data_IF_773323351442
#
_entry.id   IF_773323351442
#
_cell.length_a   1.000
_cell.length_b   1.000
_cell.length_c   1.000
_cell.angle_alpha   90.00
_cell.angle_beta   90.00
_cell.angle_gamma   90.00
#
_symmetry.space_group_name_H-M   'P 1'
#
loop_
_entity.id
_entity.type
_entity.pdbx_description
1 polymer ?
#
# COMPACT_ATOMS: atom_id res chain seq x y z
N UNK A 1 -17.54 -2.51 15.39
CA UNK A 1 -18.05 -3.06 14.03
C UNK A 1 -17.82 -2.43 12.84
N UNK A 2 -18.86 -1.45 12.52
CA UNK A 2 -18.81 -0.69 11.74
C UNK A 2 -17.72 -0.16 10.98
N UNK A 3 -17.12 0.58 11.80
CA UNK A 3 -15.84 1.10 11.48
C UNK A 3 -14.61 -0.01 11.15
N UNK A 4 -14.65 -1.19 11.28
CA UNK A 4 -13.44 -1.91 11.34
C UNK A 4 -13.87 -2.71 9.80
N UNK A 5 -15.21 -3.08 9.62
CA UNK A 5 -15.71 -3.23 8.31
C UNK A 5 -15.10 -2.57 7.12
N UNK A 6 -15.61 -0.92 7.48
CA UNK A 6 -15.09 -0.07 7.08
C UNK A 6 -13.56 0.52 6.49
N UNK A 7 -12.89 -0.23 7.54
CA UNK A 7 -11.25 -0.31 7.22
C UNK A 7 -10.93 -1.43 6.50
N UNK A 8 -11.39 -2.37 6.19
CA UNK A 8 -11.25 -3.68 5.87
C UNK A 8 -11.23 -3.36 4.49
N UNK A 9 -12.50 -2.84 4.04
CA UNK A 9 -12.97 -2.56 2.66
C UNK A 9 -12.37 -1.39 2.07
N UNK A 10 -11.71 -0.25 2.68
CA UNK A 10 -10.65 0.35 2.26
C UNK A 10 -9.27 -0.01 1.90
N UNK A 11 -8.82 -0.92 3.10
CA UNK A 11 -7.87 -1.71 2.90
C UNK A 11 -7.42 -2.85 1.64
N UNK A 12 -8.71 -3.30 1.22
CA UNK A 12 -8.66 -4.14 0.31
C UNK A 12 -8.95 -3.30 -1.33
N UNK A 13 -9.65 -2.58 -0.92
CA UNK A 13 -9.59 -1.49 -2.08
C UNK A 13 -7.90 -0.87 -2.57
N UNK A 14 -7.04 -0.37 -2.02
CA UNK A 14 -5.69 0.30 -1.84
C UNK A 14 -4.82 -0.70 -2.33
N UNK A 15 -5.00 -2.05 -1.24
CA UNK A 15 -4.03 -2.88 -1.72
C UNK A 15 -3.89 -3.27 -3.69
N UNK A 16 -5.39 -3.54 -3.71
CA UNK A 16 -5.73 -3.66 -5.29
C UNK A 16 -5.15 -2.80 -5.98
N UNK A 17 -5.69 -1.28 -5.66
CA UNK A 17 -5.20 -0.41 -6.91
C UNK A 17 -3.78 0.09 -6.55
N UNK A 18 -2.97 -0.22 -5.84
CA UNK A 18 -2.00 0.02 -5.66
C UNK A 18 -0.84 -1.15 -6.40
N UNK A 19 -1.45 -2.27 -6.23
CA UNK A 19 -0.80 -3.20 -6.58
C UNK A 19 -1.01 -3.29 -8.36
N UNK A 20 -2.19 -3.04 -9.01
CA UNK A 20 -2.10 -3.32 -10.32
C UNK A 20 -1.48 -1.78 -10.91
N UNK A 21 -1.45 -0.76 -9.92
CA UNK A 21 -1.00 0.55 -10.80
C UNK A 21 0.94 0.69 -10.72
N UNK A 22 1.11 -0.45 -10.47
CA UNK A 22 2.49 -0.93 -10.02
C UNK A 22 3.46 -1.52 -10.84
N UNK A 23 2.53 -2.94 -11.14
CA UNK A 23 2.67 -3.76 -11.67
C UNK A 23 2.00 -3.95 -13.40
N UNK A 24 0.79 -3.09 -13.41
CA UNK A 24 0.95 -3.36 -14.76
C UNK A 24 0.58 -1.94 -15.18
N UNK A 25 0.60 -0.76 -14.44
CA UNK A 25 0.63 0.65 -15.19
C UNK A 25 2.23 1.13 -14.93
N UNK A 26 2.85 0.53 -14.30
CA UNK A 26 4.24 1.40 -14.11
C UNK A 26 5.17 0.45 -15.22
N UNK A 27 6.36 1.24 -15.85
CA UNK A 27 7.13 0.59 -16.55
C UNK A 27 7.76 -0.12 -16.09
N UNK A 28 8.43 -1.47 -16.47
CA UNK A 28 9.70 -2.69 -15.05
C UNK A 28 10.46 -1.69 -14.56
N UNK A 29 11.58 -0.60 -15.52
CA UNK A 29 12.44 -0.10 -14.99
C UNK A 29 12.15 0.99 -13.61
N UNK A 30 10.91 1.76 -13.95
CA UNK A 30 10.62 2.46 -12.40
C UNK A 30 9.92 1.73 -11.66
N UNK A 31 9.60 0.47 -11.46
CA UNK A 31 8.65 -0.57 -10.48
C UNK A 31 9.83 -0.98 -9.59
N UNK A 32 10.93 -1.44 -10.31
CA UNK A 32 12.42 -1.83 -10.23
C UNK A 32 13.24 -0.74 -9.18
N UNK A 33 12.84 0.30 -10.23
CA UNK A 33 13.66 1.56 -9.24
C UNK A 33 13.14 2.18 -7.81
N UNK A 34 11.62 1.77 -7.95
CA UNK A 34 10.83 2.19 -6.76
C UNK A 34 11.57 0.39 -5.68
N UNK A 35 11.26 -0.62 -6.35
CA UNK A 35 11.55 -1.67 -5.22
C UNK A 35 13.89 -1.50 -4.70
N UNK A 36 13.75 -1.08 -5.20
CA UNK A 36 15.37 -0.70 -4.67
C UNK A 36 15.45 0.35 -3.53
N UNK A 37 14.84 1.43 -3.75
CA UNK A 37 14.51 2.47 -2.84
C UNK A 37 13.63 1.77 -1.81
N UNK A 38 12.71 0.72 -1.72
CA UNK A 38 11.74 0.47 -0.60
C UNK A 38 12.73 -0.58 0.13
N UNK A 39 13.96 -0.76 -0.36
CA UNK A 39 15.23 -1.28 0.65
C UNK A 39 16.92 -1.08 0.39
N UNK A 40 16.82 0.07 0.75
CA UNK A 40 17.73 0.96 0.58
C UNK A 40 19.15 0.48 1.16
N UNK A 41 19.11 -0.41 2.19
CA UNK A 41 20.23 -0.80 3.19
C UNK A 41 20.45 -2.75 3.14
N UNK A 42 19.39 -3.53 1.87
CA UNK A 42 19.21 -4.23 1.76
C UNK A 42 18.88 -5.83 3.20
N UNK A 43 17.88 -4.81 3.72
CA UNK A 43 17.30 -5.86 4.68
C UNK A 43 16.67 -6.85 4.68
N UNK A 44 15.97 -7.22 3.45
CA UNK A 44 15.26 -7.61 2.75
C UNK A 44 15.85 -8.70 1.73
N UNK A 45 16.05 -10.11 1.13
CA UNK A 45 17.19 -10.09 -0.08
C UNK A 45 16.71 -10.07 -1.02
N UNK A 46 15.33 -10.14 -1.60
CA UNK A 46 14.33 -9.37 -2.58
C UNK A 46 14.31 -8.11 -2.58
N UNK A 47 14.91 -7.60 -3.48
CA UNK A 47 14.69 -5.77 -3.51
C UNK A 47 12.23 -5.96 -4.50
N UNK A 48 12.01 -7.18 -4.50
CA UNK A 48 10.67 -6.67 -5.15
C UNK A 48 9.92 -6.97 -3.88
N UNK A 49 10.17 -8.25 -3.40
CA UNK A 49 9.42 -8.68 -1.20
C UNK A 49 9.16 -7.79 -0.88
N UNK A 50 10.68 -6.82 -0.69
CA UNK A 50 10.47 -5.50 -0.18
C UNK A 50 9.65 -4.68 -0.73
N UNK A 51 9.60 -4.10 -2.56
CA UNK A 51 8.62 -3.54 -2.90
C UNK A 51 6.93 -4.08 -2.65
N UNK A 52 6.57 -5.58 -2.54
CA UNK A 52 5.27 -5.99 -2.16
C UNK A 52 4.69 -5.61 -0.78
N UNK A 53 6.05 -5.87 0.81
CA UNK A 53 5.71 -5.28 1.81
C UNK A 53 5.57 -3.70 2.10
N UNK A 54 6.27 -3.22 1.21
CA UNK A 54 6.23 -1.29 1.62
C UNK A 54 4.45 -1.05 0.82
N UNK A 55 4.26 -2.00 -0.17
CA UNK A 55 2.38 -1.83 -0.92
C UNK A 55 1.61 -2.11 0.03
N UNK A 56 1.68 -3.24 0.68
CA UNK A 56 0.95 -3.33 2.05
C UNK A 56 0.76 -2.77 3.07
N UNK A 57 1.93 -1.97 3.40
CA UNK A 57 2.00 -0.91 5.05
C UNK A 57 1.49 0.38 4.01
N UNK A 58 2.31 1.08 2.79
CA UNK A 58 1.41 2.51 2.74
C UNK A 58 -0.35 1.62 2.09
N UNK A 59 -0.92 0.91 1.50
CA UNK A 59 -2.28 0.62 1.84
C UNK A 59 -3.04 0.74 3.03
N UNK A 60 -2.19 0.14 3.67
CA UNK A 60 -2.78 0.00 5.23
C UNK A 60 -2.91 1.50 6.22
N UNK A 61 -1.83 2.38 5.70
CA UNK A 61 -1.94 3.22 6.49
C UNK A 61 -2.09 4.69 5.70
N UNK A 62 -2.84 4.62 4.59
CA UNK A 62 -3.66 5.14 3.60
C UNK A 62 -5.13 4.63 4.21
N UNK A 63 -5.86 3.49 4.51
CA UNK A 63 -6.50 3.00 4.58
C UNK A 63 -6.94 3.61 6.46
N UNK A 64 -6.49 3.41 7.06
CA UNK A 64 -6.17 4.08 8.70
C UNK A 64 -6.62 5.73 8.23
N UNK A 65 -5.78 6.32 7.65
CA UNK A 65 -5.95 7.91 7.53
C UNK A 65 -7.08 7.94 6.91
N UNK A 66 -8.10 7.34 5.98
CA UNK A 66 -8.90 7.34 5.21
C UNK A 66 -10.37 6.86 6.23
N UNK A 67 -10.43 6.33 7.27
CA UNK A 67 -10.68 5.89 8.08
C UNK A 67 -11.29 6.64 8.78
N UNK A 68 -9.79 7.17 9.53
CA UNK A 68 -9.76 8.55 10.55
C UNK A 68 -10.53 9.89 9.84
N UNK A 69 -10.48 10.12 9.11
CA UNK A 69 -10.63 11.37 8.35
C UNK A 69 -12.47 10.78 8.08
N UNK A 70 -13.03 9.95 7.40
CA UNK A 70 -14.34 9.69 7.41
C UNK A 70 -15.37 9.71 8.82
N UNK A 71 -14.30 8.83 9.65
CA UNK A 71 -15.28 8.87 11.22
C UNK A 71 -15.50 10.38 11.36
N UNK A 72 -14.14 11.00 11.59
CA UNK A 72 -13.96 12.85 12.23
C UNK A 72 -14.91 13.45 11.68
N UNK A 73 -15.47 12.91 10.25
CA UNK A 73 -16.53 14.04 9.64
C UNK A 73 -17.85 13.65 9.73
N UNK A 74 -18.21 12.32 10.32
CA UNK A 74 -19.24 11.75 10.89
C UNK A 74 -19.76 11.60 12.10
N UNK A 75 -18.77 12.24 13.06
CA UNK A 75 -19.14 12.71 15.26
C UNK A 75 -19.10 13.74 14.60
#
# INVERSE_FOLDING_TARGET
>A
MKKIILFIIISILYIIFLFEMVFNYLPEKTYLFVAKLTNPFHIIDSSLDSLIIFLVLIALFFSWLTTKLIVKKIT
#
